data_IF_354979999701
#
_entry.id   IF_354979999701
#
_cell.length_a   1.000
_cell.length_b   1.000
_cell.length_c   1.000
_cell.angle_alpha   90.00
_cell.angle_beta   90.00
_cell.angle_gamma   90.00
#
_symmetry.space_group_name_H-M   'P 1'
#
loop_
_entity.id
_entity.type
_entity.pdbx_description
1 polymer ?
#
# COMPACT_ATOMS: atom_id res chain seq x y z
N UNK A 1 -51.36 13.17 -32.68
CA UNK A 1 -50.15 12.84 -32.96
C UNK A 1 -48.52 13.26 -32.41
N UNK A 2 -48.38 13.02 -31.09
CA UNK A 2 -46.96 13.57 -30.92
C UNK A 2 -45.64 13.05 -31.22
N UNK A 3 -44.50 13.41 -31.98
CA UNK A 3 -43.28 12.75 -32.25
C UNK A 3 -42.51 13.04 -31.01
N UNK A 4 -41.72 11.59 -30.41
CA UNK A 4 -40.55 11.61 -29.94
C UNK A 4 -40.36 11.73 -30.21
N UNK A 5 -38.72 12.25 -29.61
CA UNK A 5 -37.58 12.23 -30.26
C UNK A 5 -36.86 10.68 -29.74
N UNK A 6 -36.14 10.18 -30.88
CA UNK A 6 -35.13 8.77 -30.75
C UNK A 6 -33.97 9.37 -29.54
N UNK A 7 -33.82 8.61 -29.24
CA UNK A 7 -32.21 8.48 -28.60
C UNK A 7 -31.34 7.58 -28.96
N UNK A 8 -30.14 8.57 -30.23
CA UNK A 8 -29.14 7.63 -30.69
C UNK A 8 -27.93 7.19 -29.60
N UNK A 9 -27.94 6.02 -29.21
CA UNK A 9 -27.23 5.33 -28.59
C UNK A 9 -25.77 5.57 -28.89
N UNK A 10 -24.72 6.32 -28.49
CA UNK A 10 -23.29 6.24 -29.49
C UNK A 10 -22.54 4.61 -28.60
N UNK A 11 -23.11 3.80 -29.75
CA UNK A 11 -21.91 2.88 -29.99
C UNK A 11 -20.56 2.91 -30.18
N UNK A 12 -19.63 2.87 -29.03
CA UNK A 12 -18.23 2.76 -28.82
C UNK A 12 -17.95 1.40 -29.77
N UNK A 13 -17.48 1.38 -30.66
CA UNK A 13 -16.55 -0.17 -31.73
C UNK A 13 -15.57 0.06 -31.28
N UNK A 14 -15.07 -0.97 -30.43
CA UNK A 14 -14.02 -1.20 -30.27
C UNK A 14 -13.60 -2.87 -31.43
N UNK A 15 -13.23 -2.25 -33.13
CA UNK A 15 -12.31 -3.05 -33.82
C UNK A 15 -11.31 -2.70 -33.44
N UNK A 16 -10.50 -4.01 -32.97
CA UNK A 16 -9.09 -4.42 -33.79
C UNK A 16 -8.03 -3.70 -33.78
N UNK A 17 -6.92 -4.10 -32.79
CA UNK A 17 -5.76 -3.59 -33.70
C UNK A 17 -4.90 -5.34 -32.62
N UNK A 18 -4.77 -6.10 -33.28
CA UNK A 18 -4.27 -7.54 -33.09
C UNK A 18 -2.86 -6.88 -33.94
N UNK A 19 -1.72 -7.25 -33.01
CA UNK A 19 -0.29 -7.79 -33.46
C UNK A 19 0.72 -7.84 -31.73
N UNK A 20 0.77 -8.86 -31.71
CA UNK A 20 2.35 -9.78 -31.66
C UNK A 20 1.99 -10.89 -30.43
N UNK A 21 2.61 -12.05 -31.69
CA UNK A 21 2.59 -13.35 -30.48
C UNK A 21 2.41 -14.14 -30.10
N UNK A 22 1.59 -15.26 -30.95
CA UNK A 22 1.56 -16.48 -30.14
C UNK A 22 3.04 -16.96 -29.42
N UNK A 23 3.31 -17.45 -28.61
CA UNK A 23 3.98 -18.55 -28.18
C UNK A 23 3.10 -19.43 -26.78
N UNK A 24 2.41 -20.97 -27.35
CA UNK A 24 1.65 -21.66 -27.00
C UNK A 24 2.38 -22.02 -25.66
N UNK A 25 2.02 -21.85 -24.52
CA UNK A 25 3.08 -22.40 -23.10
C UNK A 25 2.10 -21.55 -21.66
N UNK A 26 1.34 -22.43 -21.33
CA UNK A 26 1.02 -22.08 -19.91
C UNK A 26 -0.10 -20.98 -19.02
N UNK A 27 -1.32 -21.17 -19.40
CA UNK A 27 -2.41 -20.15 -19.10
C UNK A 27 -3.24 -20.02 -17.52
N UNK A 28 -2.83 -21.23 -17.60
CA UNK A 28 -3.13 -21.61 -15.78
C UNK A 28 -2.49 -20.99 -14.50
N UNK A 29 -0.95 -20.49 -15.01
CA UNK A 29 -0.72 -20.20 -13.81
C UNK A 29 -0.50 -18.64 -13.79
N UNK A 30 -0.63 -18.03 -14.77
CA UNK A 30 -1.72 -15.86 -14.56
C UNK A 30 -2.78 -15.58 -14.13
N UNK A 31 -3.49 -16.61 -14.14
CA UNK A 31 -4.89 -16.15 -13.67
C UNK A 31 -4.90 -15.94 -12.27
N UNK A 32 -4.24 -17.28 -11.64
CA UNK A 32 -3.71 -16.96 -10.51
C UNK A 32 -3.14 -15.50 -9.69
N UNK A 33 -2.45 -15.23 -10.07
CA UNK A 33 -1.44 -13.77 -10.24
C UNK A 33 -1.92 -12.34 -10.27
N UNK A 34 -2.69 -12.40 -10.67
CA UNK A 34 -3.85 -11.37 -10.95
C UNK A 34 -5.18 -10.80 -10.03
N UNK A 35 -5.37 -11.80 -9.21
CA UNK A 35 -6.77 -11.63 -8.24
C UNK A 35 -6.06 -11.55 -7.00
N UNK A 36 -4.56 -11.07 -6.42
CA UNK A 36 -3.80 -11.13 -5.33
C UNK A 36 -3.62 -9.41 -4.97
N UNK A 37 -3.94 -8.84 -5.93
CA UNK A 37 -3.16 -7.17 -5.46
C UNK A 37 -4.50 -5.98 -5.02
N UNK A 38 -5.70 -6.68 -5.07
CA UNK A 38 -6.41 -5.75 -4.06
C UNK A 38 -7.06 -6.42 -3.21
N UNK A 39 -6.91 -5.61 -2.03
CA UNK A 39 -7.08 -5.45 -0.86
C UNK A 39 -6.14 -6.02 0.24
N UNK A 40 -5.11 -5.18 0.85
CA UNK A 40 -4.90 -5.22 2.51
C UNK A 40 -3.96 -5.00 2.62
N UNK A 41 -3.01 -4.64 3.76
CA UNK A 41 -1.62 -5.09 4.09
C UNK A 41 -2.16 -6.43 4.57
N UNK A 42 -2.02 -7.52 4.38
CA UNK A 42 -1.48 -8.95 5.04
C UNK A 42 -0.58 -9.18 5.23
N UNK A 43 -0.22 -9.11 6.99
CA UNK A 43 0.18 -9.75 8.04
C UNK A 43 -0.23 -11.28 7.82
N UNK A 44 0.68 -12.22 6.75
CA UNK A 44 0.28 -13.44 6.98
C UNK A 44 1.29 -14.37 7.65
N UNK A 45 0.86 -14.41 8.53
CA UNK A 45 1.53 -15.28 10.41
C UNK A 45 1.42 -16.78 9.94
N UNK A 46 2.36 -17.32 8.80
CA UNK A 46 2.15 -18.42 8.36
C UNK A 46 2.53 -19.86 10.03
N UNK A 47 1.12 -20.27 10.39
CA UNK A 47 1.26 -21.13 11.33
C UNK A 47 2.15 -22.29 10.69
N UNK A 48 3.65 -22.37 11.26
CA UNK A 48 4.14 -23.70 10.51
C UNK A 48 3.52 -24.81 11.50
N UNK A 49 3.19 -25.96 10.72
CA UNK A 49 2.85 -27.09 11.52
C UNK A 49 3.95 -28.03 12.51
N UNK A 50 3.93 -27.50 13.54
CA UNK A 50 5.00 -28.10 14.69
C UNK A 50 5.43 -29.60 14.28
N UNK A 51 7.21 -29.78 13.54
CA UNK A 51 7.88 -30.57 13.48
C UNK A 51 9.21 -30.54 13.28
N UNK A 52 9.34 -30.59 14.59
CA UNK A 52 11.13 -31.32 14.80
C UNK A 52 11.26 -29.93 15.92
N UNK A 53 11.83 -30.29 16.85
CA UNK A 53 13.32 -29.59 17.24
C UNK A 53 14.74 -29.29 16.52
N UNK A 54 14.93 -28.13 16.63
CA UNK A 54 16.24 -27.85 16.99
C UNK A 54 16.35 -26.25 16.91
N UNK A 55 16.89 -25.54 18.41
CA UNK A 55 16.79 -24.39 19.35
C UNK A 55 17.06 -23.06 18.06
N UNK A 56 16.22 -22.23 18.55
CA UNK A 56 16.20 -20.82 17.78
C UNK A 56 17.63 -20.09 18.61
N UNK A 57 18.57 -20.15 18.02
CA UNK A 57 19.94 -18.88 18.64
C UNK A 57 19.14 -17.68 18.48
N UNK A 58 19.17 -16.97 19.06
CA UNK A 58 18.98 -15.21 19.15
C UNK A 58 20.28 -14.63 18.48
N UNK A 59 20.81 -14.65 17.26
CA UNK A 59 22.70 -14.41 16.67
C UNK A 59 22.19 -12.61 17.32
N UNK A 60 22.39 -12.30 18.55
CA UNK A 60 22.52 -10.72 18.89
C UNK A 60 23.62 -10.38 18.02
N UNK A 61 23.85 -9.33 17.48
CA UNK A 61 24.95 -9.02 16.74
C UNK A 61 25.77 -8.11 17.95
N UNK A 62 26.97 -9.09 18.08
CA UNK A 62 28.05 -8.37 18.55
C UNK A 62 29.33 -8.10 17.43
N UNK A 63 29.29 -6.73 17.46
CA UNK A 63 30.52 -5.96 16.54
C UNK A 63 32.18 -6.93 17.82
N UNK A 64 32.87 -7.16 16.74
CA UNK A 64 34.09 -7.93 17.74
C UNK A 64 35.14 -7.64 16.50
N UNK A 65 36.03 -6.40 17.38
CA UNK A 65 37.42 -5.96 17.41
C UNK A 65 38.14 -6.85 17.68
N UNK A 66 39.25 -7.72 17.60
CA UNK A 66 40.71 -7.62 17.88
C UNK A 66 40.71 -9.28 18.57
N UNK A 67 41.59 -10.07 17.76
CA UNK A 67 41.96 -11.30 18.54
C UNK A 67 42.03 -11.62 19.39
N UNK A 68 42.31 -12.79 20.46
CA UNK A 68 43.15 -13.55 21.05
C UNK A 68 41.79 -14.99 21.63
N UNK A 69 42.89 -16.03 21.87
CA UNK A 69 42.93 -17.28 21.96
C UNK A 69 42.29 -17.59 23.92
N UNK A 70 40.97 -18.61 24.15
CA UNK A 70 40.63 -18.29 25.21
C UNK A 70 39.42 -19.34 25.50
N UNK A 71 40.10 -20.53 26.19
CA UNK A 71 39.55 -21.51 26.79
C UNK A 71 38.00 -21.60 27.57
N UNK A 72 37.35 -22.10 27.07
CA UNK A 72 35.89 -22.39 28.21
C UNK A 72 35.80 -22.83 29.59
N UNK A 73 35.56 -22.28 30.60
CA UNK A 73 34.90 -22.90 31.64
C UNK A 73 34.04 -22.36 31.93
N UNK A 74 32.97 -23.99 32.57
CA UNK A 74 31.33 -24.02 32.60
C UNK A 74 31.49 -23.65 34.19
N UNK A 75 30.66 -22.49 34.85
CA UNK A 75 30.40 -22.79 36.06
C UNK A 75 29.03 -21.38 36.16
N UNK A 76 28.05 -22.09 36.47
CA UNK A 76 26.34 -21.26 36.69
C UNK A 76 26.62 -20.36 37.81
N UNK A 77 26.03 -19.81 38.88
CA UNK A 77 24.54 -19.38 38.77
C UNK A 77 23.73 -18.17 38.61
N UNK A 78 22.18 -18.59 39.10
CA UNK A 78 20.69 -18.09 38.90
C UNK A 78 21.63 -17.01 40.22
N UNK A 79 20.84 -15.57 39.13
CA UNK A 79 20.19 -14.46 40.30
C UNK A 79 18.95 -13.76 40.09
N UNK A 80 18.46 -13.88 41.36
CA UNK A 80 16.69 -13.13 41.56
C UNK A 80 16.72 -11.59 41.42
N UNK A 81 16.13 -11.28 40.49
CA UNK A 81 16.26 -9.31 40.84
C UNK A 81 15.11 -9.20 40.93
N UNK A 82 14.94 -8.55 42.34
CA UNK A 82 13.88 -8.32 43.03
C UNK A 82 13.39 -6.98 42.05
N UNK A 83 12.46 -5.72 42.45
CA UNK A 83 12.15 -4.52 41.82
C UNK A 83 12.78 -3.92 42.95
N UNK A 84 12.81 -2.93 43.23
CA UNK A 84 12.03 -1.50 43.73
C UNK A 84 12.01 -0.57 42.94
N UNK A 85 10.79 0.16 43.08
CA UNK A 85 10.18 1.45 43.50
C UNK A 85 10.94 3.18 43.22
N UNK A 86 10.39 4.23 42.81
CA UNK A 86 10.25 5.34 43.45
C UNK A 86 10.91 6.31 42.68
N UNK A 87 9.97 6.90 41.72
CA UNK A 87 10.10 8.63 40.85
C UNK A 87 10.06 9.44 42.17
N UNK A 88 11.59 9.81 41.88
CA UNK A 88 11.23 11.70 42.33
C UNK A 88 11.20 12.76 41.56
N UNK A 89 9.60 13.37 42.11
CA UNK A 89 9.47 14.88 41.94
C UNK A 89 10.28 15.75 41.22
N UNK A 90 9.91 16.77 39.84
CA UNK A 90 10.41 17.97 39.78
C UNK A 90 10.50 18.90 40.71
N UNK A 91 10.94 19.88 41.10
CA UNK A 91 10.87 20.93 41.76
C UNK A 91 11.11 22.30 40.82
N UNK A 92 10.33 23.53 41.33
CA UNK A 92 9.57 24.20 40.14
C UNK A 92 10.63 25.26 40.14
N UNK A 93 10.53 25.58 38.28
CA UNK A 93 11.62 26.45 38.02
C UNK A 93 10.73 27.97 38.30
N UNK A 94 11.75 29.06 38.28
CA UNK A 94 11.00 31.00 38.69
C UNK A 94 10.46 30.90 37.18
N UNK A 95 9.76 32.40 36.95
CA UNK A 95 9.59 32.57 36.26
C UNK A 95 10.09 34.07 36.01
N UNK A 96 10.19 35.05 35.17
CA UNK A 96 10.87 35.94 34.51
C UNK A 96 10.45 36.94 33.60
N UNK A 97 9.64 38.06 35.12
CA UNK A 97 9.44 39.48 34.10
C UNK A 97 9.22 39.75 32.98
N UNK A 98 7.83 40.64 32.71
CA UNK A 98 7.42 41.72 31.92
C UNK A 98 8.36 42.63 31.97
N UNK A 99 8.43 43.31 30.15
CA UNK A 99 8.76 44.45 30.10
C UNK A 99 7.97 45.07 29.10
N UNK A 100 7.84 46.67 29.55
CA UNK A 100 6.86 47.41 29.33
C UNK A 100 7.10 47.77 27.09
N UNK A 101 6.00 48.34 26.65
CA UNK A 101 6.14 48.53 25.11
C UNK A 101 6.85 50.32 25.10
N UNK A 102 7.90 50.13 23.87
CA UNK A 102 8.18 51.39 23.24
C UNK A 102 7.39 51.87 21.68
N UNK A 103 7.16 53.30 21.97
CA UNK A 103 6.14 53.87 21.14
C UNK A 103 7.11 53.86 19.79
N UNK A 104 6.19 54.39 18.61
CA UNK A 104 6.48 54.32 17.02
C UNK A 104 7.62 55.36 16.40
N UNK A 105 8.22 55.59 15.11
CA UNK A 105 7.32 56.64 14.68
C UNK A 105 7.20 56.36 12.85
N UNK A 106 5.98 56.92 12.50
CA UNK A 106 5.90 57.21 11.32
C UNK A 106 6.65 56.60 10.10
N UNK A 107 6.41 56.67 8.39
CA UNK A 107 5.49 57.17 7.86
C UNK A 107 5.62 56.83 5.95
N UNK A 108 4.53 57.02 5.54
CA UNK A 108 4.27 57.48 3.80
C UNK A 108 5.51 56.01 3.09
N UNK A 109 3.95 55.44 1.97
CA UNK A 109 4.25 55.69 0.56
C UNK A 109 3.87 54.49 0.28
N UNK A 110 1.95 54.15 -0.22
CA UNK A 110 1.68 54.72 -1.29
C UNK A 110 2.35 53.97 -2.42
N UNK A 111 1.92 53.24 -3.40
CA UNK A 111 1.26 52.70 -4.36
C UNK A 111 0.35 51.26 -4.51
N UNK A 112 -0.87 52.23 -5.00
CA UNK A 112 -2.08 51.49 -5.35
C UNK A 112 -2.07 50.39 -6.65
N UNK A 113 -2.41 49.44 -6.75
CA UNK A 113 -2.76 49.32 -8.22
C UNK A 113 -3.72 47.51 -7.62
N UNK A 114 -4.72 48.01 -7.50
CA UNK A 114 -5.76 46.80 -7.89
C UNK A 114 -7.09 46.96 -8.70
N UNK A 115 -6.35 45.90 -9.51
CA UNK A 115 -7.52 45.99 -10.85
C UNK A 115 -8.51 45.50 -10.12
N UNK A 116 -10.10 46.24 -10.27
CA UNK A 116 -11.26 45.68 -9.99
C UNK A 116 -12.07 45.13 -10.91
N UNK A 117 -12.08 43.81 -10.47
CA UNK A 117 -13.41 43.14 -11.82
C UNK A 117 -14.18 43.61 -10.90
N UNK A 118 -15.37 44.48 -11.19
CA UNK A 118 -16.52 44.67 -11.03
C UNK A 118 -17.68 43.83 -11.22
N UNK A 119 -17.94 42.81 -10.84
CA UNK A 119 -18.91 41.72 -11.06
C UNK A 119 -20.42 42.72 -10.09
N UNK A 120 -21.01 43.61 -10.93
CA UNK A 120 -22.09 44.22 -10.23
C UNK A 120 -23.12 43.18 -10.05
N UNK A 121 -23.65 43.27 -8.87
CA UNK A 121 -25.06 42.56 -7.96
C UNK A 121 -25.52 43.70 -7.34
N UNK A 122 -25.74 44.72 -7.35
CA UNK A 122 -26.63 45.51 -6.43
C UNK A 122 -27.93 44.96 -6.74
N UNK A 123 -28.50 44.04 -4.93
CA UNK A 123 -29.88 45.04 -5.13
C UNK A 123 -29.93 44.91 -3.39
N UNK A 124 -30.28 45.69 -2.41
CA UNK A 124 -30.93 46.15 -1.45
C UNK A 124 -31.15 44.99 -0.41
N UNK A 125 -31.00 45.04 0.60
CA UNK A 125 -31.24 46.23 2.05
C UNK A 125 -31.34 46.02 3.33
N UNK A 126 -31.21 46.79 4.21
CA UNK A 126 -31.22 46.53 5.80
C UNK A 126 -32.83 46.28 5.92
N UNK A 127 -33.23 44.88 6.57
CA UNK A 127 -34.52 45.10 7.60
C UNK A 127 -34.07 44.45 8.65
N UNK A 128 -35.50 44.38 9.42
CA UNK A 128 -34.86 44.21 11.24
C UNK A 128 -35.33 43.28 11.05
N UNK A 129 -35.13 42.36 12.38
CA UNK A 129 -35.49 41.83 13.31
C UNK A 129 -36.87 41.81 13.53
N UNK A 130 -37.50 40.90 12.80
CA UNK A 130 -39.21 40.05 12.70
C UNK A 130 -38.89 38.64 13.37
N UNK A 131 -38.71 37.81 14.30
CA UNK A 131 -38.78 36.23 14.23
C UNK A 131 -40.42 35.94 14.36
N UNK A 132 -40.70 36.00 13.31
CA UNK A 132 -42.05 35.39 13.11
C UNK A 132 -42.10 34.06 12.89
N UNK A 133 -42.12 33.17 13.79
CA UNK A 133 -42.15 31.59 14.33
C UNK A 133 -43.74 31.15 12.90
N UNK A 134 -43.10 30.93 11.35
CA UNK A 134 -43.38 30.73 10.34
C UNK A 134 -43.24 29.30 10.54
N UNK A 135 -44.06 28.52 11.41
CA UNK A 135 -44.29 26.66 10.98
C UNK A 135 -44.24 26.11 9.94
N UNK A 136 -43.25 26.47 9.21
CA UNK A 136 -43.20 25.75 8.42
C UNK A 136 -44.44 24.35 7.73
N UNK A 137 -44.94 24.08 6.83
CA UNK A 137 -45.86 23.23 6.67
C UNK A 137 -45.07 22.09 6.43
N UNK A 138 -45.62 20.95 7.58
CA UNK A 138 -44.62 19.58 7.38
C UNK A 138 -44.99 19.22 5.97
N UNK A 139 -43.71 18.95 5.49
CA UNK A 139 -43.56 18.24 4.36
C UNK A 139 -44.41 16.68 3.88
N UNK A 140 -44.74 16.49 2.90
CA UNK A 140 -45.69 14.94 3.23
C UNK A 140 -44.85 14.08 3.22
N UNK A 141 -45.03 12.55 4.18
CA UNK A 141 -44.08 11.91 4.42
C UNK A 141 -44.07 11.59 2.56
N UNK A 142 -42.75 11.23 2.00
CA UNK A 142 -42.30 10.48 1.05
C UNK A 142 -42.80 8.84 0.81
N UNK A 143 -42.94 8.75 -0.43
CA UNK A 143 -44.06 7.18 -0.53
C UNK A 143 -42.95 6.25 -0.28
N UNK A 144 -43.05 5.11 0.77
CA UNK A 144 -42.40 4.02 1.29
C UNK A 144 -41.82 3.31 0.10
N UNK A 145 -40.68 3.05 -0.10
CA UNK A 145 -40.03 2.49 -1.45
C UNK A 145 -40.46 1.19 -1.20
N UNK A 146 -41.64 0.39 -2.60
CA UNK A 146 -41.58 -0.54 -2.29
C UNK A 146 -40.89 -1.36 -3.41
N UNK A 147 -39.57 -2.43 -3.49
CA UNK A 147 -39.25 -2.99 -4.30
C UNK A 147 -40.20 -3.66 -5.36
N UNK A 148 -39.86 -3.81 -6.91
CA UNK A 148 -40.68 -4.76 -7.42
C UNK A 148 -40.76 -6.00 -7.38
N UNK A 149 -41.92 -6.49 -7.21
CA UNK A 149 -41.96 -8.00 -6.96
C UNK A 149 -41.44 -9.03 -7.89
N UNK A 150 -41.17 -9.49 -8.77
CA UNK A 150 -40.23 -9.57 -9.93
C UNK A 150 -38.83 -9.83 -9.43
N UNK A 151 -38.39 -8.90 -9.17
CA UNK A 151 -37.14 -8.87 -8.59
C UNK A 151 -36.88 -9.49 -7.24
N UNK A 152 -37.72 -9.38 -6.29
CA UNK A 152 -37.24 -9.94 -5.30
C UNK A 152 -38.10 -11.48 -4.95
N UNK A 153 -38.11 -12.11 -6.44
CA UNK A 153 -38.81 -13.43 -6.43
C UNK A 153 -37.43 -13.99 -7.06
N UNK A 154 -36.33 -13.31 -7.53
CA UNK A 154 -35.60 -13.85 -8.27
C UNK A 154 -34.36 -14.43 -6.89
N UNK A 155 -34.30 -13.71 -5.99
CA UNK A 155 -33.32 -13.64 -5.10
C UNK A 155 -33.62 -13.86 -4.15
N UNK A 156 -33.94 -14.99 -3.30
CA UNK A 156 -34.53 -15.35 -1.81
C UNK A 156 -33.38 -14.83 -0.97
N UNK A 157 -34.01 -14.02 0.21
CA UNK A 157 -33.44 -13.47 1.64
C UNK A 157 -32.09 -14.81 1.91
N UNK A 158 -30.84 -14.37 1.56
CA UNK A 158 -30.24 -15.03 2.28
C UNK A 158 -30.17 -15.52 3.89
N UNK A 159 -30.26 -16.77 4.51
CA UNK A 159 -30.37 -17.25 5.88
C UNK A 159 -29.61 -16.46 6.74
N UNK A 160 -29.63 -15.85 7.69
CA UNK A 160 -28.64 -14.64 8.60
C UNK A 160 -27.50 -16.01 8.77
N UNK A 161 -26.04 -15.22 8.61
CA UNK A 161 -24.86 -16.42 8.96
C UNK A 161 -25.30 -16.22 10.41
N UNK A 162 -24.87 -17.27 11.16
CA UNK A 162 -25.08 -17.54 12.92
C UNK A 162 -23.69 -17.12 13.19
N UNK A 163 -22.19 -16.94 12.44
CA UNK A 163 -21.41 -16.82 12.68
C UNK A 163 -21.15 -15.03 12.52
N UNK A 164 -21.63 -14.35 12.12
CA UNK A 164 -21.52 -12.84 11.74
C UNK A 164 -21.28 -11.99 12.90
N UNK A 165 -19.95 -11.26 12.72
CA UNK A 165 -19.42 -10.51 13.73
C UNK A 165 -20.10 -9.44 13.72
N UNK A 166 -20.98 -8.69 12.73
CA UNK A 166 -22.20 -7.52 12.81
C UNK A 166 -23.58 -7.68 12.86
N UNK A 167 -24.17 -7.42 13.86
CA UNK A 167 -25.68 -7.09 13.32
C UNK A 167 -26.17 -7.10 12.50
N UNK A 168 -27.30 -8.23 11.41
CA UNK A 168 -27.87 -7.41 10.26
C UNK A 168 -28.19 -6.38 10.69
N UNK A 169 -28.68 -4.82 9.50
CA UNK A 169 -29.45 -4.40 9.40
C UNK A 169 -30.85 -4.21 9.27
N UNK A 170 -31.51 -4.22 10.70
CA UNK A 170 -33.04 -4.38 10.63
C UNK A 170 -33.92 -2.69 10.39
N UNK A 171 -32.95 -1.79 10.57
CA UNK A 171 -33.56 -0.39 10.71
C UNK A 171 -32.15 0.20 10.08
N UNK A 172 -32.69 1.28 9.46
CA UNK A 172 -31.48 2.37 9.11
C UNK A 172 -31.10 3.21 9.71
N UNK A 173 -29.99 3.78 10.65
CA UNK A 173 -29.54 4.55 11.21
C UNK A 173 -29.74 6.09 10.84
N UNK A 174 -29.25 6.62 9.35
CA UNK A 174 -29.41 7.51 8.73
C UNK A 174 -30.40 7.48 8.18
N UNK A 175 -31.26 8.51 8.41
CA UNK A 175 -32.22 8.62 7.53
C UNK A 175 -31.77 9.83 6.05
N UNK A 176 -30.93 10.01 6.15
CA UNK A 176 -30.17 11.05 5.04
C UNK A 176 -28.90 10.87 4.83
N UNK A 177 -28.56 11.04 3.50
CA UNK A 177 -27.39 10.85 3.03
C UNK A 177 -26.31 11.99 3.73
N UNK A 178 -26.70 13.21 4.23
CA UNK A 178 -26.40 14.49 4.70
C UNK A 178 -25.76 13.41 6.43
N UNK A 179 -26.53 12.92 6.94
CA UNK A 179 -26.68 12.42 7.90
C UNK A 179 -25.34 11.29 7.92
N UNK A 180 -25.75 10.60 7.17
CA UNK A 180 -24.40 9.65 6.71
C UNK A 180 -23.24 10.42 6.44
N UNK A 181 -22.92 11.04 5.84
CA UNK A 181 -21.61 12.10 5.47
C UNK A 181 -21.26 12.36 6.50
N UNK A 182 -22.30 13.21 7.65
CA UNK A 182 -21.48 13.76 8.50
C UNK A 182 -20.75 13.17 9.59
N UNK A 183 -21.73 11.81 9.65
CA UNK A 183 -20.87 10.67 10.62
C UNK A 183 -20.09 9.99 10.34
N UNK A 184 -19.33 10.02 8.78
CA UNK A 184 -18.50 9.64 7.89
C UNK A 184 -17.39 10.39 8.06
N UNK A 185 -17.86 11.62 8.46
CA UNK A 185 -16.57 13.06 8.01
C UNK A 185 -16.09 13.32 9.56
N UNK A 186 -16.84 13.07 10.60
CA UNK A 186 -16.94 13.54 12.16
C UNK A 186 -15.50 13.46 12.50
N UNK A 187 -14.56 14.81 12.83
CA UNK A 187 -13.47 13.80 13.23
C UNK A 187 -13.53 13.17 14.34
N UNK A 188 -12.86 12.32 14.30
CA UNK A 188 -12.71 11.13 15.47
C UNK A 188 -11.07 10.90 16.10
N UNK A 189 -10.40 11.90 15.82
CA UNK A 189 -9.02 12.23 16.51
C UNK A 189 -9.27 13.95 15.83
N UNK A 190 -8.54 14.31 17.54
CA UNK A 190 -8.80 15.73 17.57
C UNK A 190 -7.50 16.49 16.33
N UNK A 191 -7.56 17.78 15.97
CA UNK A 191 -6.52 18.77 15.62
C UNK A 191 -5.31 18.49 15.60
N UNK A 192 -4.15 18.38 14.96
CA UNK A 192 -2.82 18.40 16.08
C UNK A 192 -2.58 20.64 15.38
N UNK A 193 -3.09 21.38 16.26
CA UNK A 193 -2.22 23.01 15.90
C UNK A 193 -1.51 23.08 15.61
N UNK A 194 -1.38 23.87 14.42
CA UNK A 194 -0.46 24.59 14.57
C UNK A 194 -0.05 26.20 14.05
N UNK A 195 0.95 26.84 14.11
CA UNK A 195 1.19 28.52 14.60
C UNK A 195 0.84 28.68 12.98
N UNK A 196 1.11 27.90 11.57
CA UNK A 196 1.43 28.48 10.99
C UNK A 196 0.47 28.00 9.62
N UNK A 197 -0.69 27.28 9.63
CA UNK A 197 -2.00 27.06 8.96
C UNK A 197 -2.23 27.94 7.93
N UNK A 198 -2.42 29.06 8.91
CA UNK A 198 -2.97 30.40 8.12
C UNK A 198 -2.35 30.93 7.31
N UNK A 199 -1.39 30.56 7.82
CA UNK A 199 0.16 31.43 6.54
C UNK A 199 0.24 30.81 5.37
N UNK A 200 0.21 29.23 5.71
CA UNK A 200 0.68 28.43 4.97
C UNK A 200 -0.61 28.38 3.43
N UNK A 201 -1.84 28.17 4.11
CA UNK A 201 -2.93 28.26 3.39
C UNK A 201 -3.12 29.51 2.49
N UNK A 202 -2.89 30.76 2.88
CA UNK A 202 -3.02 31.81 2.07
C UNK A 202 -2.19 32.08 1.34
N UNK A 203 -0.59 31.95 1.65
CA UNK A 203 0.44 32.17 0.34
C UNK A 203 1.41 30.99 0.41
N UNK A 204 0.91 29.84 0.34
CA UNK A 204 2.47 28.62 0.72
C UNK A 204 1.88 27.92 -0.56
N UNK A 205 0.47 27.79 -1.23
CA UNK A 205 -0.23 27.02 -1.96
C UNK A 205 1.04 26.42 -3.70
N UNK A 206 0.92 27.53 -3.59
CA UNK A 206 2.09 27.45 -4.97
C UNK A 206 3.09 26.68 -5.04
N UNK A 207 3.92 27.29 -3.95
CA UNK A 207 5.37 27.05 -3.41
C UNK A 207 5.52 25.68 -3.26
N UNK A 208 4.48 25.44 -2.34
CA UNK A 208 4.75 24.17 -1.71
C UNK A 208 3.83 22.42 -2.80
N UNK A 209 3.06 23.07 -3.75
CA UNK A 209 2.93 22.08 -5.09
C UNK A 209 3.44 21.67 -5.97
N UNK A 210 4.30 23.07 -6.10
CA UNK A 210 5.98 22.37 -6.82
C UNK A 210 6.63 22.10 -6.25
N UNK A 211 6.97 21.97 -4.99
CA UNK A 211 8.07 21.33 -4.17
C UNK A 211 7.39 19.76 -3.90
N UNK A 212 6.16 19.91 -3.78
CA UNK A 212 5.60 17.72 -3.82
C UNK A 212 5.81 17.53 -5.00
N UNK A 213 5.45 18.29 -6.09
CA UNK A 213 5.43 17.88 -7.44
C UNK A 213 6.79 17.27 -7.75
N UNK A 214 7.88 18.23 -7.73
CA UNK A 214 9.42 17.99 -7.81
C UNK A 214 9.67 16.80 -6.79
N UNK A 215 9.24 16.86 -5.79
CA UNK A 215 9.83 15.75 -4.55
C UNK A 215 8.97 14.07 -5.28
N UNK A 216 7.94 14.12 -6.00
CA UNK A 216 7.22 12.80 -6.62
C UNK A 216 8.31 12.40 -8.09
N UNK A 217 8.21 13.33 -8.64
CA UNK A 217 9.38 13.22 -10.12
C UNK A 217 11.23 12.96 -9.77
N UNK A 218 11.35 12.94 -8.30
CA UNK A 218 12.44 12.51 -8.11
C UNK A 218 13.10 11.25 -8.06
N UNK A 219 13.69 10.95 -8.76
CA UNK A 219 14.36 9.73 -8.95
C UNK A 219 15.85 9.66 -8.58
N UNK A 220 16.40 10.86 -8.03
CA UNK A 220 17.74 10.17 -7.63
C UNK A 220 18.11 9.40 -6.42
N UNK A 221 16.72 9.89 -5.63
CA UNK A 221 17.10 9.26 -4.16
C UNK A 221 16.07 7.67 -4.03
N UNK A 222 15.78 7.38 -4.88
CA UNK A 222 15.11 6.25 -4.45
C UNK A 222 15.57 4.92 -3.61
N UNK A 223 14.43 4.85 -2.22
CA UNK A 223 14.40 3.57 -1.61
C UNK A 223 13.96 2.49 -1.93
N UNK A 224 13.00 2.50 -2.92
CA UNK A 224 12.20 0.97 -3.45
C UNK A 224 13.16 0.22 -4.41
N UNK A 225 12.85 -1.27 -3.86
CA UNK A 225 13.90 -2.25 -4.63
C UNK A 225 13.92 -1.87 -5.72
N UNK A 226 15.09 -2.32 -6.65
CA UNK A 226 15.95 -1.97 -8.17
C UNK A 226 14.00 -2.68 -9.20
N UNK A 227 13.58 -4.07 -8.69
CA UNK A 227 12.96 -4.63 -9.19
C UNK A 227 10.94 -4.18 -8.83
N UNK A 228 10.90 -3.07 -8.07
CA UNK A 228 9.70 -2.50 -7.81
C UNK A 228 9.53 -2.01 -8.83
N UNK A 229 7.96 -2.22 -8.77
CA UNK A 229 6.81 -1.87 -10.16
C UNK A 229 6.66 -0.08 -9.69
N UNK A 230 6.59 0.06 -8.42
CA UNK A 230 6.62 1.30 -8.23
C UNK A 230 7.58 2.43 -9.09
N UNK A 231 9.11 1.50 -8.44
CA UNK A 231 9.96 2.29 -8.93
C UNK A 231 10.39 2.36 -10.52
N UNK A 232 9.98 1.37 -11.22
CA UNK A 232 9.40 1.29 -12.43
C UNK A 232 8.59 2.40 -13.19
N UNK A 233 7.85 2.57 -12.48
CA UNK A 233 6.87 3.57 -13.10
C UNK A 233 7.53 5.58 -13.27
N UNK A 234 8.77 5.39 -12.71
CA UNK A 234 9.28 6.78 -12.28
C UNK A 234 10.92 6.51 -13.27
N UNK A 235 11.54 5.22 -13.58
CA UNK A 235 12.59 5.45 -13.82
C UNK A 235 12.58 5.17 -15.36
N UNK A 236 11.57 4.06 -15.28
CA UNK A 236 12.03 3.41 -17.00
C UNK A 236 10.92 3.40 -17.92
N UNK A 237 9.38 3.98 -17.31
CA UNK A 237 8.28 4.18 -18.21
C UNK A 237 7.89 5.06 -17.11
N UNK A 238 7.69 6.42 -17.73
CA UNK A 238 6.32 7.32 -17.70
C UNK A 238 5.09 6.89 -17.71
N UNK A 239 4.50 6.15 -16.53
CA UNK A 239 3.33 5.75 -16.47
C UNK A 239 1.79 6.31 -16.07
N UNK A 240 2.88 7.86 -15.47
CA UNK A 240 1.85 9.11 -15.47
C UNK A 240 1.44 10.14 -15.92
N UNK A 241 0.66 10.83 -16.05
CA UNK A 241 0.66 12.34 -16.84
C UNK A 241 0.79 13.10 -16.04
N UNK A 242 2.07 14.52 -16.43
CA UNK A 242 2.30 15.72 -15.34
C UNK A 242 1.39 16.07 -14.67
N UNK A 243 -0.14 16.11 -15.01
CA UNK A 243 -1.12 16.83 -14.69
C UNK A 243 -1.77 15.84 -13.83
N UNK A 244 -2.15 15.11 -13.70
CA UNK A 244 -1.90 13.57 -12.66
C UNK A 244 -1.51 14.00 -11.63
N UNK A 245 -0.26 14.04 -11.48
CA UNK A 245 0.50 14.14 -10.75
C UNK A 245 0.92 15.56 -10.03
N UNK A 246 0.44 16.89 -10.71
CA UNK A 246 0.02 17.79 -9.81
C UNK A 246 -0.99 17.97 -9.19
N UNK A 247 -1.99 17.41 -9.50
CA UNK A 247 -3.38 17.12 -9.19
C UNK A 247 -3.57 16.47 -7.71
N UNK A 248 -2.65 15.21 -7.81
CA UNK A 248 -1.70 14.56 -6.34
C UNK A 248 -1.53 15.39 -5.74
N UNK A 249 -0.18 16.53 -6.19
CA UNK A 249 0.18 17.48 -5.44
C UNK A 249 -0.84 18.22 -4.49
N UNK A 250 -1.39 18.62 -5.48
CA UNK A 250 -2.79 19.61 -4.94
C UNK A 250 -3.53 18.63 -3.74
N UNK A 251 -3.78 17.73 -3.96
CA UNK A 251 -4.60 17.09 -2.98
C UNK A 251 -3.56 16.46 -1.66
N UNK A 252 -2.13 16.18 -2.05
CA UNK A 252 -1.56 16.35 -0.38
C UNK A 252 -1.40 17.34 0.12
N UNK A 253 -1.07 18.91 -0.33
CA UNK A 253 -1.53 20.02 0.11
C UNK A 253 -2.57 20.02 0.53
N UNK A 254 -3.91 19.26 0.29
CA UNK A 254 -5.16 19.85 1.02
C UNK A 254 -4.93 19.12 2.21
N UNK A 255 -4.88 17.37 2.23
CA UNK A 255 -4.49 16.70 3.36
C UNK A 255 -4.08 17.14 4.46
N UNK A 256 -2.34 17.10 4.12
CA UNK A 256 -1.55 18.19 4.82
C UNK A 256 -2.21 18.72 6.16
N UNK A 257 -3.12 19.96 5.62
CA UNK A 257 -3.85 20.94 6.04
C UNK A 257 -4.85 20.54 6.62
N UNK A 258 -5.54 19.30 6.36
CA UNK A 258 -6.52 18.85 6.74
C UNK A 258 -6.33 18.49 8.42
N UNK A 259 -4.93 17.38 8.62
CA UNK A 259 -4.43 17.35 9.27
C UNK A 259 -4.57 17.75 10.57
N UNK A 260 -4.36 19.60 10.55
CA UNK A 260 -4.08 20.21 11.08
C UNK A 260 -5.51 21.43 11.30
N UNK A 261 -6.29 21.34 10.45
CA UNK A 261 -7.60 21.81 10.55
C UNK A 261 -8.83 21.11 11.32
N UNK A 262 -8.50 19.78 10.34
CA UNK A 262 -9.95 18.92 10.93
C UNK A 262 -9.43 17.64 11.80
N UNK A 263 -8.29 17.21 11.88
CA UNK A 263 -7.37 16.10 12.31
C UNK A 263 -8.08 14.74 11.49
N UNK A 264 -8.22 13.29 12.36
CA UNK A 264 -8.18 12.14 11.75
C UNK A 264 -10.48 12.20 11.41
N UNK A 265 -10.57 11.79 10.47
CA UNK A 265 -11.99 11.50 10.52
C UNK A 265 -12.25 10.18 9.97
N UNK A 266 -11.02 9.35 9.35
CA UNK A 266 -11.35 8.21 9.29
C UNK A 266 -11.61 6.89 9.88
N UNK A 267 -12.51 5.77 9.85
CA UNK A 267 -12.04 5.05 11.00
C UNK A 267 -10.76 4.77 12.17
N UNK A 268 -11.08 4.71 13.41
CA UNK A 268 -9.72 4.48 13.90
C UNK A 268 -8.96 3.01 14.01
N UNK A 269 -9.58 1.91 13.33
CA UNK A 269 -8.77 0.99 12.95
C UNK A 269 -7.92 1.26 11.59
N UNK A 270 -7.19 2.23 11.23
CA UNK A 270 -6.95 2.33 10.30
C UNK A 270 -5.63 3.54 10.95
N UNK A 271 -6.35 4.13 12.24
CA UNK A 271 -4.97 4.92 12.69
C UNK A 271 -4.39 4.56 13.51
N UNK A 272 -3.29 4.52 13.16
CA UNK A 272 -2.05 3.65 14.41
C UNK A 272 -1.16 4.86 15.52
N UNK A 273 -1.69 4.64 16.53
CA UNK A 273 -0.84 5.36 17.68
C UNK A 273 -0.07 5.14 18.11
N UNK A 274 1.25 5.98 17.52
CA UNK A 274 3.12 6.00 17.55
C UNK A 274 3.28 6.42 18.90
N UNK A 275 3.02 6.07 19.94
CA UNK A 275 3.12 6.27 21.33
C UNK A 275 4.95 6.31 21.83
N UNK A 276 5.64 5.75 21.04
CA UNK A 276 6.78 6.13 21.18
C UNK A 276 8.43 5.69 20.31
N UNK A 277 9.14 6.08 20.33
CA UNK A 277 10.45 5.85 19.61
C UNK A 277 10.43 6.57 18.09
N UNK A 278 11.13 5.91 16.98
CA UNK A 278 11.69 6.93 16.05
C UNK A 278 10.17 7.33 14.88
N UNK A 279 9.36 6.78 15.32
CA UNK A 279 7.66 6.46 14.60
C UNK A 279 6.80 7.85 15.28
N UNK A 280 7.26 8.50 15.97
CA UNK A 280 6.81 9.84 16.99
C UNK A 280 7.03 10.65 15.72
N UNK A 281 5.43 11.34 15.74
CA UNK A 281 5.04 13.06 14.81
C UNK A 281 5.96 13.86 15.43
N UNK A 282 7.27 14.14 14.65
CA UNK A 282 7.62 15.25 15.25
C UNK A 282 7.39 16.57 14.16
N UNK A 283 6.15 15.95 13.40
CA UNK A 283 5.16 17.54 12.72
C UNK A 283 4.19 17.50 13.02
N UNK A 284 4.03 17.29 14.38
CA UNK A 284 2.55 17.51 14.73
C UNK A 284 2.31 19.44 15.08
N UNK A 285 3.19 19.91 15.12
CA UNK A 285 3.21 21.63 15.53
C UNK A 285 3.34 22.23 14.51
N UNK A 286 3.69 21.67 13.26
CA UNK A 286 4.03 22.63 12.13
C UNK A 286 3.63 22.33 10.73
N UNK A 287 2.91 22.75 10.21
CA UNK A 287 2.67 22.54 8.46
C UNK A 287 3.43 22.63 7.71
N UNK A 288 4.79 23.53 7.53
CA UNK A 288 5.88 23.54 7.05
C UNK A 288 6.78 22.07 7.01
N UNK A 289 6.97 21.94 8.70
CA UNK A 289 7.61 20.94 8.55
C UNK A 289 7.00 19.49 8.11
N UNK A 290 5.96 19.55 8.75
CA UNK A 290 4.82 18.30 7.62
C UNK A 290 5.32 18.18 6.22
N UNK A 291 4.63 19.26 5.12
CA UNK A 291 5.31 19.51 4.08
C UNK A 291 6.53 19.05 3.76
N UNK A 292 7.71 19.37 3.89
CA UNK A 292 8.57 19.04 4.13
C UNK A 292 9.09 17.58 4.67
N UNK A 293 8.83 16.97 5.36
CA UNK A 293 8.28 15.72 5.69
C UNK A 293 7.76 14.41 4.55
N UNK A 294 6.50 15.06 4.51
CA UNK A 294 5.84 14.34 2.85
C UNK A 294 6.90 14.52 1.46
N UNK A 295 7.59 15.76 1.56
CA UNK A 295 8.31 15.98 0.29
C UNK A 295 9.25 14.69 0.62
N UNK A 296 10.05 14.94 1.47
CA UNK A 296 11.06 13.39 1.96
C UNK A 296 10.48 12.46 1.85
N UNK A 297 9.72 12.23 1.92
CA UNK A 297 8.70 10.68 1.74
C UNK A 297 8.91 10.19 0.30
N UNK A 298 8.50 11.35 -0.34
CA UNK A 298 7.92 11.13 -2.01
C UNK A 298 9.29 11.21 -2.43
N UNK A 299 10.18 12.10 -2.22
CA UNK A 299 11.58 11.66 -2.96
C UNK A 299 11.89 10.31 -2.95
N UNK A 300 11.90 9.84 -1.74
CA UNK A 300 12.57 8.59 -1.71
C UNK A 300 11.54 7.42 -1.85
N UNK A 301 10.83 7.23 -1.52
CA UNK A 301 9.64 6.19 -1.71
C UNK A 301 8.46 6.51 -2.83
N UNK A 302 8.74 5.82 -3.74
CA UNK A 302 7.39 5.91 -5.06
C UNK A 302 6.57 4.83 -4.81
N UNK A 303 6.59 3.68 -4.21
CA UNK A 303 5.34 3.32 -3.71
C UNK A 303 4.35 4.13 -2.53
N UNK A 304 5.21 5.73 -2.41
CA UNK A 304 4.17 6.54 -1.42
C UNK A 304 3.48 7.76 -2.47
N UNK A 305 4.10 7.65 -3.37
CA UNK A 305 3.82 8.04 -4.57
C UNK A 305 2.48 7.67 -5.10
N UNK A 306 2.36 6.30 -5.54
CA UNK A 306 1.52 6.10 -5.50
C UNK A 306 0.12 5.95 -4.74
N UNK A 307 0.75 5.88 -3.23
CA UNK A 307 -0.68 6.22 -2.22
C UNK A 307 -1.13 7.36 -2.66
N UNK A 308 -0.26 8.57 -2.84
CA UNK A 308 -0.73 9.94 -3.19
C UNK A 308 -1.88 10.19 -4.31
N UNK A 309 -1.25 9.59 -5.13
CA UNK A 309 -2.23 8.97 -6.71
C UNK A 309 -3.51 8.74 -6.28
N UNK A 310 -3.62 7.37 -5.52
CA UNK A 310 -5.01 6.88 -5.00
C UNK A 310 -5.43 7.34 -4.77
N UNK A 311 -5.37 8.50 -3.63
CA UNK A 311 -5.89 8.99 -2.38
C UNK A 311 -6.74 8.85 -1.01
N UNK A 312 -7.61 8.73 -0.65
CA UNK A 312 -7.98 7.93 0.21
C UNK A 312 -7.55 7.88 1.78
N UNK A 313 -7.48 6.47 2.06
CA UNK A 313 -6.43 6.42 3.80
C UNK A 313 -5.62 6.30 3.32
N UNK A 314 -4.82 5.91 2.01
CA UNK A 314 -3.56 5.31 2.27
C UNK A 314 -2.68 7.14 2.38
N UNK A 315 -3.49 8.00 1.50
CA UNK A 315 -3.12 9.76 1.26
C UNK A 315 -3.54 9.87 3.06
N UNK A 316 -4.24 9.89 3.42
CA UNK A 316 -4.61 10.32 4.94
C UNK A 316 -3.57 10.01 5.64
N UNK A 317 -2.88 8.80 5.64
CA UNK A 317 -2.14 7.59 6.79
C UNK A 317 -0.60 8.64 5.83
N UNK A 318 -0.39 8.83 4.70
CA UNK A 318 1.22 9.42 4.26
C UNK A 318 1.05 10.92 5.09
N UNK A 319 -0.22 11.86 5.08
CA UNK A 319 0.11 13.33 5.48
C UNK A 319 -0.24 12.98 7.62
N UNK A 320 -0.93 12.10 7.74
CA UNK A 320 -1.22 12.10 8.89
C UNK A 320 0.48 11.86 10.16
N UNK A 321 1.65 10.85 9.23
CA UNK A 321 2.43 10.73 9.97
C UNK A 321 3.59 10.40 8.98
N UNK A 322 4.53 10.77 8.21
CA UNK A 322 5.26 11.44 7.11
C UNK A 322 6.07 9.80 7.44
N UNK A 323 6.73 10.16 8.70
CA UNK A 323 7.70 9.26 9.02
C UNK A 323 7.25 7.71 9.47
N UNK A 324 6.19 7.84 10.04
CA UNK A 324 5.62 6.43 10.42
C UNK A 324 5.47 5.63 9.14
N UNK A 325 4.51 6.24 8.00
CA UNK A 325 4.09 5.83 7.00
C UNK A 325 5.35 5.44 6.01
N UNK A 326 6.52 6.30 6.08
CA UNK A 326 8.27 5.86 5.25
C UNK A 326 8.77 4.49 6.10
N UNK A 327 8.33 4.14 7.67
CA UNK A 327 9.03 3.15 7.84
C UNK A 327 8.57 2.10 7.46
N UNK A 328 6.59 2.00 7.47
CA UNK A 328 5.82 1.01 7.10
C UNK A 328 6.06 0.64 5.80
N UNK A 329 6.71 1.33 4.75
CA UNK A 329 6.87 1.22 2.91
C UNK A 329 8.41 0.38 3.18
N UNK A 330 9.66 1.30 4.34
CA UNK A 330 10.59 0.55 4.07
C UNK A 330 10.44 -1.18 4.91
N UNK A 331 9.78 -1.32 5.69
CA UNK A 331 9.66 -2.13 6.19
C UNK A 331 8.93 -3.68 5.04
N UNK A 332 7.70 -3.21 4.58
CA UNK A 332 7.43 -3.95 3.16
C UNK A 332 8.05 -4.01 2.33
N UNK A 333 9.28 -3.12 1.45
CA UNK A 333 10.28 -3.49 0.79
C UNK A 333 11.21 -4.36 1.36
N UNK A 334 11.64 -4.63 2.28
CA UNK A 334 12.65 -5.41 2.83
C UNK A 334 12.07 -6.77 3.13
N UNK A 335 10.88 -6.57 3.81
CA UNK A 335 10.11 -8.25 3.40
C UNK A 335 9.55 -8.52 1.92
N UNK A 336 9.46 -7.91 1.34
CA UNK A 336 9.30 -8.35 -0.59
C UNK A 336 10.56 -8.91 -0.68
N UNK A 337 11.92 -8.05 -0.95
CA UNK A 337 13.06 -8.76 -1.05
C UNK A 337 13.10 -9.93 -0.26
N UNK A 338 13.03 -9.96 0.81
CA UNK A 338 13.18 -11.18 1.19
C UNK A 338 12.29 -12.33 0.74
N UNK A 339 10.98 -12.43 0.71
CA UNK A 339 10.31 -13.06 -0.03
C UNK A 339 10.60 -13.61 -1.41
N UNK A 340 11.61 -12.55 -2.30
CA UNK A 340 11.56 -12.56 -3.25
C UNK A 340 12.81 -14.03 -3.79
N UNK A 341 13.74 -13.50 -2.51
CA UNK A 341 15.14 -14.06 -2.60
C UNK A 341 14.22 -15.36 -2.22
N UNK A 342 13.93 -15.72 -1.27
CA UNK A 342 13.40 -17.09 -0.81
C UNK A 342 12.52 -17.40 -2.23
N UNK A 343 11.59 -17.56 -2.61
CA UNK A 343 10.91 -17.82 -4.04
C UNK A 343 12.00 -18.02 -4.92
N UNK A 344 13.09 -17.03 -5.19
CA UNK A 344 13.96 -17.64 -6.39
C UNK A 344 15.08 -18.92 -5.98
N UNK A 345 15.40 -19.00 -4.50
CA UNK A 345 15.90 -20.33 -4.28
C UNK A 345 15.38 -21.34 -4.40
N UNK A 346 13.70 -21.85 -4.08
CA UNK A 346 13.02 -22.66 -4.40
C UNK A 346 12.52 -22.98 -5.98
N UNK A 347 12.53 -21.86 -6.40
CA UNK A 347 13.05 -21.72 -7.98
C UNK A 347 13.98 -22.11 -8.84
N UNK A 348 15.10 -22.12 -7.84
CA UNK A 348 16.37 -22.74 -8.77
C UNK A 348 16.67 -23.83 -7.94
N UNK A 349 16.24 -24.25 -7.14
CA UNK A 349 16.34 -25.82 -6.52
C UNK A 349 15.11 -26.87 -7.27
N UNK A 350 14.33 -26.24 -7.45
CA UNK A 350 13.01 -27.00 -8.27
C UNK A 350 13.82 -27.14 -9.51
N UNK A 351 14.33 -26.40 -10.78
CA UNK A 351 15.00 -26.32 -11.51
C UNK A 351 16.20 -27.04 -11.72
N UNK A 352 16.81 -27.29 -10.61
CA UNK A 352 17.93 -28.56 -10.29
C UNK A 352 17.79 -29.55 -10.40
N UNK A 353 16.41 -30.06 -9.51
CA UNK A 353 15.70 -30.92 -9.60
C UNK A 353 15.03 -31.44 -11.06
N UNK A 354 14.72 -30.63 -11.45
CA UNK A 354 13.71 -31.15 -13.12
C UNK A 354 15.45 -31.45 -14.10
N UNK A 355 16.63 -31.02 -13.90
CA UNK A 355 17.45 -31.29 -14.77
C UNK A 355 18.14 -32.72 -13.80
N UNK A 356 18.17 -32.37 -12.70
CA UNK A 356 18.67 -34.04 -12.32
C UNK A 356 17.73 -35.14 -13.07
N UNK A 357 16.40 -34.98 -12.51
CA UNK A 357 15.61 -35.80 -13.52
C UNK A 357 15.73 -36.62 -14.24
N UNK A 358 15.84 -35.99 -15.53
CA UNK A 358 15.98 -35.38 -17.15
C UNK A 358 17.25 -36.43 -17.12
N UNK A 359 18.26 -35.56 -16.85
CA UNK A 359 19.89 -36.81 -16.88
C UNK A 359 19.37 -37.68 -16.18
N UNK A 360 18.90 -38.21 -14.99
CA UNK A 360 18.45 -39.49 -14.88
C UNK A 360 17.68 -40.45 -15.98
N UNK A 361 16.81 -39.95 -16.21
CA UNK A 361 16.13 -41.20 -17.67
C UNK A 361 17.17 -40.54 -18.83
N UNK A 362 17.46 -39.76 -18.88
CA UNK A 362 18.50 -39.74 -20.26
C UNK A 362 19.88 -40.88 -20.10
N UNK A 363 20.29 -40.81 -19.05
CA UNK A 363 21.36 -42.36 -18.56
C UNK A 363 20.79 -43.46 -18.18
N UNK A 364 19.78 -43.92 -17.92
CA UNK A 364 18.15 -45.08 -17.70
C UNK A 364 18.33 -45.26 -19.29
N UNK A 365 17.80 -44.78 -20.59
CA UNK A 365 17.69 -44.50 -21.61
C UNK A 365 18.55 -45.04 -22.66
N UNK A 366 19.92 -44.63 -22.42
CA UNK A 366 21.41 -45.05 -23.03
C UNK A 366 21.98 -46.25 -22.45
N UNK A 367 21.71 -46.82 -21.19
CA UNK A 367 21.41 -47.90 -20.94
C UNK A 367 20.94 -49.06 -21.14
N UNK A 368 19.41 -48.96 -21.48
CA UNK A 368 18.98 -49.51 -22.49
C UNK A 368 19.17 -49.94 -23.51
N UNK A 369 19.46 -48.83 -24.24
CA UNK A 369 20.22 -49.02 -25.62
C UNK A 369 21.50 -49.87 -25.66
N UNK A 370 22.48 -49.71 -24.64
CA UNK A 370 23.68 -50.23 -24.99
C UNK A 370 22.86 -51.88 -24.28
N UNK A 371 22.26 -52.65 -23.46
CA UNK A 371 21.49 -53.54 -23.04
C UNK A 371 20.87 -54.29 -24.37
N UNK A 372 19.89 -53.57 -25.88
CA UNK A 372 19.78 -54.15 -26.70
C UNK A 372 20.94 -54.30 -27.91
N UNK A 373 21.90 -53.74 -27.83
CA UNK A 373 23.14 -53.98 -28.52
C UNK A 373 23.96 -55.04 -28.16
N UNK A 374 24.03 -55.41 -27.09
CA UNK A 374 24.51 -56.61 -26.37
C UNK A 374 23.72 -57.67 -26.73
N UNK A 375 23.00 -57.66 -26.69
CA UNK A 375 21.57 -58.82 -27.52
C UNK A 375 21.67 -59.53 -28.60
N UNK A 376 21.73 -58.49 -29.51
CA UNK A 376 21.84 -58.45 -30.89
C UNK A 376 23.54 -59.01 -31.40
N UNK A 377 24.29 -58.72 -30.64
CA UNK A 377 25.93 -59.26 -30.75
C UNK A 377 25.67 -60.61 -30.38
N UNK A 378 24.91 -60.80 -28.68
CA UNK A 378 25.46 -62.25 -28.93
C UNK A 378 24.52 -63.18 -29.85
N UNK A 379 23.14 -62.54 -30.05
CA UNK A 379 21.83 -63.58 -30.92
C UNK A 379 23.23 -64.11 -32.49
N UNK A 380 23.77 -62.75 -32.55
CA UNK A 380 24.86 -63.00 -34.09
C UNK A 380 25.53 -63.78 -33.84
N UNK A 381 26.24 -63.90 -32.82
CA UNK A 381 27.36 -65.20 -31.98
C UNK A 381 26.54 -66.52 -32.25
N UNK A 382 25.56 -66.69 -31.61
CA UNK A 382 24.98 -67.68 -31.30
C UNK A 382 24.76 -68.40 -33.17
N UNK A 383 24.12 -67.31 -33.99
CA UNK A 383 23.47 -67.98 -35.12
C UNK A 383 25.07 -68.15 -35.92
N UNK A 384 26.03 -67.68 -35.83
CA UNK A 384 27.51 -67.79 -36.32
C UNK A 384 28.08 -68.74 -35.77
N UNK A 385 27.84 -69.25 -34.63
CA UNK A 385 28.18 -70.90 -34.02
C UNK A 385 27.28 -71.59 -34.60
N UNK A 386 26.21 -71.47 -34.35
CA UNK A 386 25.03 -72.71 -35.16
C UNK A 386 25.36 -72.64 -37.07
N UNK A 387 25.94 -72.11 -37.92
CA UNK A 387 25.85 -72.10 -38.77
C UNK A 387 27.44 -72.87 -39.07
N UNK A 388 28.38 -72.65 -38.18
CA UNK A 388 29.60 -73.09 -38.15
C UNK A 388 29.66 -74.68 -37.67
N UNK A 389 28.94 -75.17 -37.24
CA UNK A 389 28.58 -76.39 -36.91
C UNK A 389 27.74 -77.10 -38.13
N UNK A 390 26.76 -76.82 -38.42
CA UNK A 390 26.16 -76.86 -39.60
C UNK A 390 27.45 -77.82 -41.21
N UNK A 391 28.46 -76.45 -40.81
CA UNK A 391 29.14 -76.87 -42.48
C UNK A 391 30.40 -78.44 -41.60
N UNK A 392 30.52 -78.22 -40.77
CA UNK A 392 31.49 -79.25 -40.16
C UNK A 392 30.61 -80.65 -40.71
N UNK A 393 29.56 -80.64 -40.27
CA UNK A 393 28.30 -82.09 -40.45
C UNK A 393 28.70 -82.24 -41.94
N UNK A 394 28.51 -81.13 -42.81
CA UNK A 394 28.36 -81.22 -44.17
C UNK A 394 29.74 -81.85 -44.73
N UNK A 395 30.72 -81.54 -43.81
CA UNK A 395 32.66 -82.22 -44.33
C UNK A 395 32.08 -83.92 -43.76
N UNK A 396 31.33 -84.24 -42.71
CA UNK A 396 31.82 -85.30 -42.28
C UNK A 396 30.51 -86.75 -42.92
N UNK A 397 30.04 -86.58 -43.55
CA UNK A 397 28.91 -87.26 -45.00
C UNK A 397 29.67 -87.21 -46.45
#
# INVERSE_FOLDING_TARGET
MAQYPEFVSAGADFADAGFFAQDDGDTAVRQALIEFTAYGDGYVAFEEPLGGVDGVFFEEAFVQDGEGEGVLDHSSPLLRISSPASSPTPSPIPSPALSPPSPAPSEVLSIVSTVSLTNSLDDAGISANNTTLTTAPSAPIPPTYTPHPHILADQPAAPPDPNALYTPLTRTHFRTAAAAKAHRTRARLAPKPAADVARVKALGREYWVCRIFNAMINGRCITDGARSVHRARFTAKAAFEALDLEAAAHAVFDEAIAVHERGWNMPGVYHKHTVRGKLVDISGESVELRLSRVCLVLAETKSAVDDAVRGGVTLALLCDNPEARRFTKESNNQGNQKRGERLRQTRTKERARLRAREHIEAVEQIGEVEKIEQVDDSESQELADVQGLAAVREIEE
#
